data_IF_940659020295
#
_entry.id   IF_940659020295
#
_cell.length_a   1.000
_cell.length_b   1.000
_cell.length_c   1.000
_cell.angle_alpha   90.00
_cell.angle_beta   90.00
_cell.angle_gamma   90.00
#
_symmetry.space_group_name_H-M   'P 1'
#
loop_
_entity.id
_entity.type
_entity.pdbx_description
1 polymer ?
#
# COMPACT_ATOMS: atom_id res chain seq x y z
N UNK A 1 -4.88 19.62 -73.84
CA UNK A 1 -5.09 18.53 -73.03
C UNK A 1 -5.20 18.07 -71.45
N UNK A 2 -6.13 18.70 -70.95
CA UNK A 2 -6.09 18.49 -69.54
C UNK A 2 -6.56 17.29 -68.77
N UNK A 3 -5.71 16.35 -68.44
CA UNK A 3 -5.92 15.19 -67.88
C UNK A 3 -7.21 15.39 -66.94
N UNK A 4 -8.33 14.77 -66.98
CA UNK A 4 -9.31 14.17 -65.87
C UNK A 4 -9.12 13.31 -65.00
N UNK A 5 -8.86 13.66 -63.46
CA UNK A 5 -8.84 12.97 -62.38
C UNK A 5 -9.91 12.62 -61.88
N UNK A 6 -10.58 11.63 -61.71
CA UNK A 6 -11.66 11.23 -61.21
C UNK A 6 -11.90 11.09 -59.95
N UNK A 7 -12.46 12.14 -59.22
CA UNK A 7 -12.81 11.90 -58.17
C UNK A 7 -13.57 10.58 -57.59
N UNK A 8 -13.27 9.57 -56.52
CA UNK A 8 -13.95 8.33 -56.50
C UNK A 8 -14.21 8.59 -54.96
N UNK A 9 -15.61 9.00 -54.68
CA UNK A 9 -16.00 9.06 -53.41
C UNK A 9 -16.44 8.00 -53.32
N UNK A 10 -15.59 7.37 -51.86
CA UNK A 10 -15.89 6.10 -51.13
C UNK A 10 -16.58 5.89 -50.22
N UNK A 11 -18.01 5.95 -50.17
CA UNK A 11 -18.80 6.16 -49.45
C UNK A 11 -18.86 5.71 -48.09
N UNK A 12 -18.89 7.08 -47.32
CA UNK A 12 -19.49 6.59 -45.58
C UNK A 12 -19.34 5.31 -45.14
N UNK A 13 -18.56 4.24 -44.82
CA UNK A 13 -18.91 3.19 -44.02
C UNK A 13 -17.35 2.54 -43.56
N UNK A 14 -16.13 3.57 -44.12
CA UNK A 14 -14.43 2.65 -43.68
C UNK A 14 -13.88 3.73 -43.15
N UNK A 15 -14.57 4.63 -42.24
CA UNK A 15 -13.82 5.37 -41.57
C UNK A 15 -13.67 5.55 -40.28
N UNK A 16 -13.90 4.29 -39.47
CA UNK A 16 -13.97 3.97 -38.11
C UNK A 16 -12.69 2.97 -37.49
N UNK A 17 -11.67 2.70 -38.57
CA UNK A 17 -10.39 2.57 -37.69
C UNK A 17 -9.45 3.05 -38.01
N UNK A 18 -9.32 4.19 -37.97
CA UNK A 18 -7.82 5.03 -37.68
C UNK A 18 -7.79 6.21 -36.10
N UNK A 19 -9.02 5.76 -35.16
CA UNK A 19 -8.44 6.37 -33.77
C UNK A 19 -9.05 5.66 -32.40
N UNK A 20 -8.65 4.40 -32.89
CA UNK A 20 -8.80 3.27 -32.08
C UNK A 20 -7.24 2.87 -31.48
N UNK A 21 -6.58 2.60 -32.53
CA UNK A 21 -5.00 2.26 -32.39
C UNK A 21 -4.05 3.35 -31.35
N UNK A 22 -4.26 4.46 -31.18
CA UNK A 22 -3.22 5.12 -30.32
C UNK A 22 -3.78 5.55 -28.78
N UNK A 23 -5.03 4.68 -29.00
CA UNK A 23 -5.79 4.63 -27.03
C UNK A 23 -5.06 3.29 -26.17
N UNK A 24 -4.29 2.42 -26.89
CA UNK A 24 -3.94 1.05 -26.41
C UNK A 24 -2.41 1.31 -26.55
N UNK A 25 -1.78 2.04 -26.35
CA UNK A 25 -0.19 2.30 -26.20
C UNK A 25 0.36 3.09 -24.97
N UNK A 26 -0.77 3.48 -23.94
CA UNK A 26 -0.17 3.93 -22.35
C UNK A 26 -0.82 2.80 -21.47
N UNK A 27 -0.99 1.34 -22.22
CA UNK A 27 -0.60 -0.06 -21.49
C UNK A 27 0.66 0.02 -20.71
N UNK A 28 0.84 0.69 -19.00
CA UNK A 28 1.92 0.41 -18.81
C UNK A 28 1.53 0.88 -17.33
N UNK A 29 0.67 2.04 -17.08
CA UNK A 29 0.27 2.69 -15.91
C UNK A 29 -0.99 1.76 -15.17
N UNK A 30 -0.50 1.00 -14.26
CA UNK A 30 -2.35 0.12 -14.15
C UNK A 30 -2.78 1.31 -12.86
N UNK A 31 -3.83 1.96 -13.25
CA UNK A 31 -4.44 3.08 -12.54
C UNK A 31 -4.05 3.43 -10.59
N UNK A 32 -3.60 3.45 -10.13
CA UNK A 32 -3.47 3.17 -8.74
C UNK A 32 -4.72 3.98 -8.03
N UNK A 33 -5.97 2.90 -7.99
CA UNK A 33 -6.83 3.41 -7.08
C UNK A 33 -6.66 3.82 -5.60
N UNK A 34 -6.41 4.72 -5.35
CA UNK A 34 -6.73 5.30 -3.81
C UNK A 34 -7.99 4.79 -3.01
N UNK A 35 -7.27 4.36 -1.89
CA UNK A 35 -8.93 3.87 -1.21
C UNK A 35 -8.84 4.17 0.06
N UNK A 36 -9.89 4.74 0.11
CA UNK A 36 -10.05 5.13 1.72
C UNK A 36 -10.01 4.29 3.29
N UNK A 37 -9.71 4.41 4.24
CA UNK A 37 -10.00 3.17 5.55
C UNK A 37 -11.30 3.00 5.56
N UNK A 38 -12.46 3.85 5.55
CA UNK A 38 -13.43 3.36 5.62
C UNK A 38 -13.90 2.18 4.51
N UNK A 39 -13.49 2.05 3.41
CA UNK A 39 -13.65 1.58 1.92
C UNK A 39 -12.97 0.24 2.40
N UNK A 40 -11.99 0.33 3.22
CA UNK A 40 -10.93 -1.09 2.90
C UNK A 40 -11.23 -2.17 4.40
N UNK A 41 -11.34 -1.56 5.36
CA UNK A 41 -12.07 -1.76 6.92
C UNK A 41 -13.43 -1.00 7.37
N UNK A 42 -14.74 -1.85 7.29
CA UNK A 42 -15.39 -1.47 7.91
C UNK A 42 -15.86 -1.04 9.39
N UNK A 43 -15.03 -1.65 9.83
CA UNK A 43 -14.34 -1.62 11.81
C UNK A 43 -13.20 -0.51 12.24
N UNK A 44 -13.78 -1.22 13.45
CA UNK A 44 -12.18 -0.60 14.55
C UNK A 44 -11.50 -1.60 14.18
N UNK A 45 -10.31 -1.10 13.84
CA UNK A 45 -9.09 -2.06 13.62
C UNK A 45 -7.63 -1.92 14.64
N UNK A 46 -7.23 -2.59 15.22
CA UNK A 46 -6.43 -3.07 15.96
C UNK A 46 -4.98 -3.00 14.85
N UNK A 47 -4.20 -1.63 15.46
CA UNK A 47 -2.85 -1.30 14.97
C UNK A 47 -1.76 -1.39 15.56
N UNK A 48 -0.68 -2.58 15.27
CA UNK A 48 0.70 -2.67 15.78
C UNK A 48 2.00 -1.78 14.97
N UNK A 49 2.31 -0.57 15.59
CA UNK A 49 3.33 0.27 14.79
C UNK A 49 4.42 -0.67 14.60
N UNK A 50 5.48 -0.71 13.37
CA UNK A 50 6.86 -1.33 13.75
C UNK A 50 7.73 -0.68 13.49
N UNK A 51 8.79 0.20 14.07
CA UNK A 51 9.56 1.05 13.59
C UNK A 51 9.26 2.63 15.00
N UNK A 52 10.99 2.95 14.51
CA UNK A 52 11.06 3.97 15.30
C UNK A 52 11.72 5.35 14.63
N UNK A 53 11.35 6.98 15.02
CA UNK A 53 11.83 7.95 14.77
C UNK A 53 10.43 9.05 14.48
N UNK A 54 11.22 9.92 13.97
CA UNK A 54 10.59 11.07 13.88
C UNK A 54 9.35 11.06 13.28
N UNK A 55 9.05 10.13 11.91
CA UNK A 55 7.89 9.85 11.21
C UNK A 55 7.05 9.08 11.69
N UNK A 56 7.86 7.97 12.26
CA UNK A 56 6.32 6.95 13.11
C UNK A 56 5.55 7.61 14.35
N UNK A 57 6.55 8.88 15.31
CA UNK A 57 5.73 9.42 16.10
C UNK A 57 4.79 10.16 15.39
N UNK A 58 5.07 11.06 14.45
CA UNK A 58 4.31 11.74 13.21
C UNK A 58 3.24 11.02 13.22
N UNK A 59 3.07 9.92 12.76
CA UNK A 59 2.60 9.37 12.10
C UNK A 59 1.27 8.25 13.14
N UNK A 60 2.15 8.00 14.37
CA UNK A 60 1.32 7.44 15.02
C UNK A 60 0.23 8.42 15.79
N UNK A 61 1.02 9.76 15.88
CA UNK A 61 -0.37 10.91 16.59
C UNK A 61 -0.89 11.53 16.05
N UNK A 62 -1.07 10.69 14.72
CA UNK A 62 -2.26 10.89 13.32
C UNK A 62 -2.82 10.05 13.52
N UNK A 63 -2.47 8.58 13.91
CA UNK A 63 -3.66 7.59 14.05
C UNK A 63 -4.37 7.41 15.12
N UNK A 64 -3.55 7.85 16.22
CA UNK A 64 -4.37 8.13 17.66
C UNK A 64 -5.22 9.30 17.11
N UNK A 65 -5.47 9.59 17.13
CA UNK A 65 -6.89 11.00 16.36
C UNK A 65 -7.21 10.12 15.60
N UNK A 66 -7.29 9.18 14.97
CA UNK A 66 -8.67 8.12 13.98
C UNK A 66 -9.29 7.80 15.15
N UNK A 67 -10.77 7.46 15.09
CA UNK A 67 -11.62 7.30 15.69
C UNK A 67 -11.45 5.69 15.68
N UNK A 68 -11.53 5.32 14.56
CA UNK A 68 -11.81 3.64 14.09
C UNK A 68 -10.19 3.15 14.40
N UNK A 69 -8.74 3.77 14.81
CA UNK A 69 -8.04 2.89 14.86
C UNK A 69 -7.94 3.12 16.17
N UNK A 70 -7.17 1.87 17.01
CA UNK A 70 -6.79 1.43 17.82
C UNK A 70 -5.04 1.21 17.97
N UNK A 71 -4.36 2.36 18.46
CA UNK A 71 -2.55 1.85 18.44
C UNK A 71 -2.68 0.64 19.86
N UNK A 72 -2.22 -0.38 19.67
CA UNK A 72 -2.03 -1.65 20.23
C UNK A 72 -0.92 -1.64 20.55
N UNK A 73 0.33 -1.38 20.37
CA UNK A 73 1.57 -0.51 21.07
C UNK A 73 2.96 -0.30 19.76
N UNK A 74 3.89 -0.58 19.75
CA UNK A 74 5.17 -0.29 19.09
C UNK A 74 6.21 -1.57 19.38
N UNK A 75 6.47 -2.04 18.39
CA UNK A 75 8.07 -3.10 17.97
C UNK A 75 9.30 -1.47 17.19
N UNK A 76 9.62 -1.57 18.83
CA UNK A 76 10.85 -0.63 18.50
C UNK A 76 11.94 -1.60 17.73
N UNK A 77 12.69 -0.79 16.92
CA UNK A 77 13.82 -1.21 16.12
C UNK A 77 15.27 -1.18 16.34
N UNK A 78 14.99 0.35 17.88
CA UNK A 78 16.36 0.50 18.21
C UNK A 78 15.69 1.00 19.66
N UNK A 79 17.23 0.61 20.11
CA UNK A 79 17.14 1.08 21.53
C UNK A 79 17.25 2.27 22.20
N UNK A 80 16.81 3.33 22.19
CA UNK A 80 16.59 4.40 22.00
C UNK A 80 15.23 4.71 22.79
N UNK A 81 15.37 6.02 24.20
CA UNK A 81 14.76 5.50 25.52
C UNK A 81 13.23 5.82 24.73
N UNK A 82 12.22 5.29 25.84
CA UNK A 82 10.80 5.32 25.90
C UNK A 82 10.42 6.77 26.19
N UNK A 83 10.20 7.37 24.78
CA UNK A 83 9.34 8.25 25.13
C UNK A 83 7.96 8.42 24.85
N UNK A 84 7.50 6.92 24.24
CA UNK A 84 6.17 6.66 23.67
C UNK A 84 5.17 6.56 24.49
N UNK A 85 3.65 7.17 24.79
CA UNK A 85 2.81 6.57 25.53
C UNK A 85 2.35 5.62 25.03
N UNK A 86 2.38 4.66 23.92
CA UNK A 86 2.09 3.32 24.27
C UNK A 86 3.05 2.22 24.65
N UNK A 87 2.51 1.00 24.69
CA UNK A 87 3.17 -0.33 25.03
C UNK A 87 3.88 -0.51 24.12
N UNK A 88 5.49 -0.38 24.51
CA UNK A 88 6.49 -0.71 23.54
C UNK A 88 7.01 -2.66 23.75
N UNK A 89 7.60 -2.84 22.79
CA UNK A 89 7.52 -4.20 22.31
C UNK A 89 9.69 -4.52 21.77
N UNK A 90 9.87 -4.92 22.51
CA UNK A 90 11.37 -5.85 21.57
C UNK A 90 11.39 -6.07 20.38
N UNK A 91 10.48 -6.94 20.18
CA UNK A 91 10.27 -8.21 18.78
C UNK A 91 8.34 -8.95 19.12
N UNK A 92 8.23 -9.16 17.89
CA UNK A 92 7.13 -9.52 17.37
C UNK A 92 6.73 -10.84 18.35
N UNK A 93 7.53 -11.60 18.80
CA UNK A 93 7.28 -12.88 19.67
C UNK A 93 6.77 -12.16 21.26
N UNK A 94 7.25 -11.01 21.60
CA UNK A 94 6.58 -11.04 22.68
C UNK A 94 5.09 -10.37 22.68
N UNK A 95 4.94 -9.94 21.99
CA UNK A 95 3.80 -9.61 21.36
C UNK A 95 2.75 -10.27 21.31
N UNK A 96 3.23 -11.44 20.50
CA UNK A 96 2.67 -12.63 20.15
C UNK A 96 1.91 -13.36 21.67
N UNK A 97 3.31 -13.17 22.72
CA UNK A 97 3.29 -14.43 23.65
C UNK A 97 2.07 -13.14 24.71
N UNK A 98 1.79 -12.01 24.62
CA UNK A 98 1.10 -10.63 25.67
C UNK A 98 -0.68 -11.59 25.23
N UNK A 99 -0.53 -12.25 24.00
CA UNK A 99 -2.04 -12.25 22.95
C UNK A 99 -2.84 -11.15 22.89
N UNK A 100 -2.14 -9.85 22.20
CA UNK A 100 -2.37 -8.97 21.85
C UNK A 100 -2.47 -8.26 20.78
N UNK A 101 -4.60 -8.28 20.47
CA UNK A 101 -5.12 -8.60 19.32
C UNK A 101 -4.63 -7.53 18.39
N UNK A 102 -4.17 -7.88 17.51
CA UNK A 102 -3.57 -7.12 16.52
C UNK A 102 -4.38 -7.68 14.65
N UNK A 103 -4.72 -6.34 14.25
CA UNK A 103 -5.70 -6.70 12.77
C UNK A 103 -4.53 -6.44 12.15
N UNK A 104 -3.50 -5.52 12.16
CA UNK A 104 -3.01 -4.69 10.91
C UNK A 104 -1.43 -4.66 11.93
N UNK A 105 -0.30 -4.68 10.95
CA UNK A 105 1.12 -4.08 10.76
C UNK A 105 1.26 -3.07 10.44
N UNK A 106 1.41 -2.23 11.06
CA UNK A 106 1.74 -0.93 9.92
C UNK A 106 3.52 -0.48 9.93
N UNK A 107 4.04 -0.65 9.70
CA UNK A 107 5.51 -0.31 9.30
C UNK A 107 6.29 0.95 8.96
N UNK A 108 6.74 1.56 9.41
CA UNK A 108 6.74 3.16 9.22
C UNK A 108 7.98 3.83 9.71
N UNK A 109 8.99 4.66 9.43
CA UNK A 109 9.86 5.04 9.78
C UNK A 109 11.28 4.57 10.08
N UNK A 110 10.84 3.10 9.43
CA UNK A 110 12.08 2.30 8.87
C UNK A 110 11.89 1.37 7.44
N UNK A 111 12.90 1.01 7.34
CA UNK A 111 12.85 0.16 6.05
C UNK A 111 13.10 -1.33 6.16
N UNK A 112 12.22 -2.04 6.95
CA UNK A 112 12.67 -3.62 6.68
C UNK A 112 12.67 -4.35 5.61
N UNK A 113 13.49 -5.17 5.53
CA UNK A 113 14.45 -6.12 4.22
C UNK A 113 13.08 -6.84 3.93
N UNK A 114 13.11 -7.40 2.55
CA UNK A 114 12.08 -8.50 2.05
C UNK A 114 11.80 -9.83 3.06
N UNK A 115 13.20 -9.94 3.29
CA UNK A 115 12.88 -11.27 4.21
C UNK A 115 12.45 -10.91 5.64
N UNK A 116 12.01 -10.11 6.34
CA UNK A 116 11.65 -9.33 7.39
C UNK A 116 10.20 -9.12 7.39
N UNK A 117 9.92 -8.61 6.32
CA UNK A 117 8.69 -8.24 5.95
C UNK A 117 7.85 -9.88 5.35
N UNK A 118 8.86 -10.94 4.87
CA UNK A 118 8.23 -12.08 4.76
C UNK A 118 7.95 -13.47 5.93
N UNK A 119 8.93 -12.97 6.86
CA UNK A 119 8.33 -13.54 8.09
C UNK A 119 6.91 -12.98 8.79
N UNK A 120 6.96 -11.70 8.35
CA UNK A 120 5.26 -11.56 9.06
C UNK A 120 4.05 -12.48 8.82
N UNK A 121 4.38 -13.35 7.54
CA UNK A 121 3.40 -13.73 6.38
C UNK A 121 2.59 -14.78 7.35
N UNK A 122 3.44 -15.11 8.50
CA UNK A 122 3.35 -16.74 9.57
C UNK A 122 2.20 -15.31 10.35
N UNK A 123 2.04 -14.34 10.65
CA UNK A 123 1.23 -13.83 10.66
C UNK A 123 -0.27 -13.18 10.57
N UNK A 124 -1.31 -13.80 11.28
CA UNK A 124 -2.93 -13.51 10.68
C UNK A 124 -3.19 -12.23 10.33
N UNK A 125 -2.30 -11.20 9.75
CA UNK A 125 -2.30 -9.64 10.05
C UNK A 125 -2.89 -9.37 8.73
N UNK A 126 -3.35 -7.92 7.88
CA UNK A 126 -2.83 -6.96 7.54
C UNK A 126 -1.53 -6.10 7.21
N UNK A 127 -0.48 -5.61 6.18
CA UNK A 127 0.21 -5.14 6.13
C UNK A 127 0.12 -3.94 5.75
N UNK A 128 0.49 -2.90 6.23
CA UNK A 128 0.63 -1.31 6.12
C UNK A 128 1.96 -1.30 5.49
N UNK A 129 2.30 -0.51 4.92
CA UNK A 129 3.64 0.01 4.73
C UNK A 129 3.59 1.35 4.36
N UNK A 130 4.91 2.14 4.54
CA UNK A 130 4.88 3.23 4.86
C UNK A 130 5.57 3.43 3.14
N UNK A 131 5.80 4.89 2.57
CA UNK A 131 6.17 5.00 1.29
C UNK A 131 7.36 6.38 1.29
N UNK A 132 8.61 6.52 0.80
CA UNK A 132 8.82 5.38 -0.30
C UNK A 132 9.58 4.11 0.25
N UNK A 133 9.66 2.45 -0.13
CA UNK A 133 9.58 1.70 0.61
C UNK A 133 10.60 0.81 -0.58
N UNK A 134 11.67 0.31 -0.01
CA UNK A 134 12.93 -0.12 -0.76
C UNK A 134 12.70 -1.55 -1.46
N UNK A 135 11.96 -1.59 -1.88
CA UNK A 135 11.45 -2.47 -2.36
C UNK A 135 11.08 -2.80 -3.88
N UNK A 136 12.11 -3.74 -4.46
CA UNK A 136 11.75 -3.61 -5.87
C UNK A 136 10.60 -4.35 -5.94
N UNK A 137 9.97 -4.19 -7.46
CA UNK A 137 8.77 -4.86 -8.11
C UNK A 137 8.06 -6.12 -7.60
N UNK A 138 9.45 -7.05 -7.89
CA UNK A 138 9.45 -8.67 -7.72
C UNK A 138 9.05 -8.69 -6.08
N UNK A 139 10.00 -8.09 -5.37
CA UNK A 139 9.65 -8.83 -4.21
C UNK A 139 8.17 -7.77 -3.31
N UNK A 140 7.50 -6.71 -4.05
CA UNK A 140 6.36 -6.73 -3.90
C UNK A 140 5.47 -7.66 -4.58
N UNK A 141 5.68 -7.86 -5.76
CA UNK A 141 4.64 -9.16 -6.22
C UNK A 141 4.91 -10.82 -5.34
N UNK A 142 6.01 -10.48 -4.88
CA UNK A 142 6.08 -11.67 -4.10
C UNK A 142 5.80 -11.11 -2.18
N UNK A 143 5.77 -10.09 -2.17
CA UNK A 143 5.03 -10.11 -0.39
C UNK A 143 3.53 -10.21 -1.16
N UNK A 144 2.80 -9.75 -1.83
CA UNK A 144 0.90 -9.65 -2.18
C UNK A 144 0.99 -10.49 -2.46
N UNK A 145 1.44 -11.77 -3.06
CA UNK A 145 1.23 -13.31 -3.45
C UNK A 145 1.20 -13.93 -1.76
N UNK A 146 2.22 -14.04 -1.25
CA UNK A 146 2.40 -14.79 0.46
C UNK A 146 1.23 -14.22 1.20
N UNK A 147 1.02 -12.81 1.19
CA UNK A 147 -0.41 -12.21 2.00
C UNK A 147 -2.04 -12.43 1.37
N UNK A 148 -1.96 -12.40 0.31
CA UNK A 148 -2.82 -12.96 -0.46
C UNK A 148 -3.59 -14.60 -0.21
N UNK A 149 -2.93 -15.27 0.00
CA UNK A 149 -2.44 -16.81 0.43
C UNK A 149 -3.71 -16.95 2.06
N UNK A 150 -3.47 -15.61 2.67
CA UNK A 150 -4.28 -15.73 3.45
C UNK A 150 -5.30 -15.14 3.60
N UNK A 151 -5.71 -14.77 2.21
CA UNK A 151 -6.81 -13.44 2.63
C UNK A 151 -6.32 -12.71 2.95
N UNK A 152 -4.80 -12.02 3.22
CA UNK A 152 -4.23 -10.79 3.60
C UNK A 152 -3.68 -9.86 2.97
N UNK A 153 -4.33 -8.55 3.26
CA UNK A 153 -3.50 -7.44 2.33
C UNK A 153 -2.45 -6.91 2.86
N UNK A 154 -1.43 -6.29 1.54
CA UNK A 154 -0.57 -5.45 1.49
C UNK A 154 -0.91 -4.12 1.00
N UNK A 155 -1.03 -3.09 1.95
CA UNK A 155 -1.46 -1.76 1.33
C UNK A 155 0.26 -0.73 1.42
N UNK A 156 -0.06 0.44 0.79
CA UNK A 156 0.77 1.46 1.08
C UNK A 156 0.02 2.41 1.70
N UNK A 157 0.52 2.34 3.37
CA UNK A 157 -0.52 3.61 3.84
C UNK A 157 0.49 5.54 3.30
N UNK A 158 -0.72 6.34 3.32
CA UNK A 158 -0.45 7.13 2.64
C UNK A 158 -1.42 8.12 4.36
N UNK A 159 -1.09 9.49 4.58
CA UNK A 159 -1.30 10.32 5.84
C UNK A 159 -1.40 11.60 4.77
N UNK A 160 -2.36 12.07 4.36
CA UNK A 160 -2.79 13.13 4.27
C UNK A 160 -3.02 14.16 5.22
N UNK A 161 -3.28 15.55 5.10
CA UNK A 161 -3.79 16.50 6.04
C UNK A 161 -4.41 15.93 7.33
N UNK A 162 -5.95 15.39 6.46
CA UNK A 162 -6.89 14.66 7.25
C UNK A 162 -7.27 12.93 7.41
N UNK A 163 -6.54 13.10 6.26
CA UNK A 163 -7.38 11.23 5.35
C UNK A 163 -6.38 9.99 5.63
N UNK A 164 -6.20 9.19 5.88
CA UNK A 164 -5.46 8.20 5.66
C UNK A 164 -6.15 7.26 4.83
N UNK A 165 -5.33 7.47 3.55
CA UNK A 165 -5.50 6.66 2.23
C UNK A 165 -4.39 5.73 2.27
N UNK A 166 -5.01 4.92 1.24
CA UNK A 166 -4.37 3.53 0.66
C UNK A 166 -4.41 3.40 -0.70
N UNK A 167 -3.22 3.21 -0.87
CA UNK A 167 -2.88 2.14 -2.37
C UNK A 167 -2.38 0.91 -2.51
N UNK A 168 -3.11 0.05 -2.97
CA UNK A 168 -2.86 -1.08 -3.98
C UNK A 168 -1.07 -1.12 -4.41
N UNK A 169 -0.75 -2.01 -3.81
CA UNK A 169 0.79 -2.02 -4.39
C UNK A 169 0.79 -2.42 -5.84
N UNK A 170 0.36 -1.74 -6.57
CA UNK A 170 0.39 -1.66 -7.97
C UNK A 170 1.88 -1.64 -8.77
N UNK A 171 2.85 -2.04 -8.84
CA UNK A 171 4.09 -2.56 -9.97
C UNK A 171 4.05 -1.25 -10.90
N UNK A 172 4.24 0.06 -10.64
CA UNK A 172 4.24 0.81 -11.73
C UNK A 172 5.65 0.10 -12.43
N UNK A 173 5.29 -0.38 -13.84
CA UNK A 173 6.10 -1.01 -14.82
C UNK A 173 6.21 0.86 -15.34
N UNK A 174 7.60 0.87 -15.48
CA UNK A 174 7.80 1.88 -16.03
C UNK A 174 8.30 1.09 -17.83
#
# INVERSE_FOLDING_TARGET
MLNRRKFVTLSGAGLVLASTGAWFKLNGVKSVSEKSFTSIYGSKINVLVWGKGPSSEFLMDKLSNHSQIQITGLIQVDNLGNTSKFSTYSNFNEVLNKNIPIDVICVVGHKPGHSALMELKNLNVDLWLDRPSDLDNHKCESLNGSFAQKNKKVLFAYMTENDLMFMDNNVISV
#
